data_IF_276958760225
#
_entry.id   IF_276958760225
#
_cell.length_a   1.000
_cell.length_b   1.000
_cell.length_c   1.000
_cell.angle_alpha   90.00
_cell.angle_beta   90.00
_cell.angle_gamma   90.00
#
_symmetry.space_group_name_H-M   'P 1'
#
loop_
_entity.id
_entity.type
_entity.pdbx_description
1 polymer ?
#
# COMPACT_ATOMS: atom_id res chain seq x y z
N UNK A 1 0.52 18.54 7.39
CA UNK A 1 1.58 17.05 7.18
C UNK A 1 1.74 17.86 5.60
N UNK A 2 1.21 18.09 4.73
CA UNK A 2 1.58 18.25 3.04
C UNK A 2 2.50 20.36 3.19
N UNK A 3 2.29 20.81 4.13
CA UNK A 3 3.21 22.25 4.47
C UNK A 3 4.56 21.77 4.67
N UNK A 4 4.63 20.29 5.40
CA UNK A 4 5.89 20.28 6.19
C UNK A 4 6.67 19.42 5.02
N UNK A 5 6.34 19.13 4.38
CA UNK A 5 6.68 17.66 3.69
C UNK A 5 6.22 17.88 1.66
N UNK A 6 6.06 19.27 1.18
CA UNK A 6 5.10 19.29 0.10
C UNK A 6 5.70 18.43 -1.20
N UNK A 7 7.00 18.14 -1.16
CA UNK A 7 7.62 17.38 -2.40
C UNK A 7 7.44 15.89 -2.16
N UNK A 8 7.46 15.43 -1.05
CA UNK A 8 7.05 14.52 -0.68
C UNK A 8 5.80 13.56 -1.43
N UNK A 9 4.54 14.47 -0.68
CA UNK A 9 3.32 14.60 -0.62
C UNK A 9 2.64 13.93 -2.12
N UNK A 10 3.83 15.11 -3.02
CA UNK A 10 3.16 15.69 -4.58
C UNK A 10 3.76 14.11 -5.21
N UNK A 11 5.08 13.69 -4.51
CA UNK A 11 5.50 12.51 -5.09
C UNK A 11 4.38 10.83 -5.11
N UNK A 12 4.44 11.03 -3.86
CA UNK A 12 3.60 9.47 -3.52
C UNK A 12 2.39 9.76 -4.18
N UNK A 13 1.47 10.76 -4.38
CA UNK A 13 0.18 11.12 -5.31
C UNK A 13 0.47 10.91 -6.92
N UNK A 14 1.86 10.66 -7.24
CA UNK A 14 2.13 10.04 -8.70
C UNK A 14 1.69 8.37 -8.75
N UNK A 15 1.63 7.92 -8.42
CA UNK A 15 1.65 6.47 -8.43
C UNK A 15 0.65 5.56 -7.08
N UNK A 16 -0.30 4.74 -7.99
CA UNK A 16 -1.10 3.94 -7.06
C UNK A 16 -1.14 3.30 -6.27
N UNK A 17 0.27 2.69 -6.32
CA UNK A 17 0.72 1.81 -5.36
C UNK A 17 2.53 2.86 -4.64
N UNK A 18 2.40 2.32 -3.45
CA UNK A 18 4.02 2.92 -3.25
C UNK A 18 5.14 2.44 -3.35
N UNK A 19 6.37 3.23 -3.58
CA UNK A 19 7.25 2.92 -3.82
C UNK A 19 7.92 3.18 -2.62
N UNK A 20 9.33 2.43 -2.70
CA UNK A 20 10.08 2.12 -1.12
C UNK A 20 11.02 3.53 -0.54
N UNK A 21 10.07 4.66 -1.58
CA UNK A 21 10.96 6.14 -1.30
C UNK A 21 9.13 6.95 -1.02
N UNK A 22 8.16 6.45 -1.13
CA UNK A 22 7.06 6.92 -0.94
C UNK A 22 6.58 7.26 0.35
N UNK A 23 6.42 8.06 0.89
CA UNK A 23 5.70 8.36 2.30
C UNK A 23 4.53 7.64 2.03
N UNK A 24 3.81 7.35 3.33
CA UNK A 24 2.69 6.28 3.89
C UNK A 24 2.00 7.07 3.87
N UNK A 25 1.41 8.15 3.33
CA UNK A 25 0.31 9.66 3.39
C UNK A 25 -0.97 9.23 4.37
N UNK A 26 -1.68 7.87 4.01
CA UNK A 26 -2.45 8.18 4.87
C UNK A 26 -2.36 6.97 6.08
N UNK A 27 -1.15 6.29 6.17
CA UNK A 27 -1.29 5.68 7.69
C UNK A 27 -0.56 6.98 8.46
N UNK A 28 0.40 8.13 8.05
CA UNK A 28 0.47 8.82 8.63
C UNK A 28 -0.54 9.79 9.35
N UNK A 29 -1.54 10.16 8.39
CA UNK A 29 -2.33 11.12 8.58
C UNK A 29 -3.45 10.19 9.89
N UNK A 30 -3.65 9.51 9.92
CA UNK A 30 -4.27 8.14 10.43
C UNK A 30 -3.57 8.11 11.88
N UNK A 31 -2.45 7.94 12.09
CA UNK A 31 -1.75 8.17 13.18
C UNK A 31 -1.48 9.48 14.05
N UNK A 32 -1.28 10.88 13.24
CA UNK A 32 -0.84 11.92 13.98
C UNK A 32 -2.55 12.36 14.18
N UNK A 33 -4.10 12.07 13.39
CA UNK A 33 -5.06 12.39 14.24
C UNK A 33 -5.31 11.64 15.42
N UNK A 34 -5.04 10.26 15.51
CA UNK A 34 -4.93 9.60 16.76
C UNK A 34 -4.36 10.17 17.77
N UNK A 35 -2.80 10.52 17.72
CA UNK A 35 -2.16 11.49 18.76
C UNK A 35 -2.47 12.61 19.17
N UNK A 36 -2.65 12.99 18.19
CA UNK A 36 -3.30 14.97 18.65
C UNK A 36 -4.23 14.37 19.17
N UNK A 37 -5.64 13.46 19.65
CA UNK A 37 -6.74 13.77 19.62
C UNK A 37 -7.96 14.09 18.75
N UNK A 38 -7.64 14.57 17.79
CA UNK A 38 -8.45 15.27 17.12
C UNK A 38 -9.23 13.56 16.04
N UNK A 39 -9.08 12.36 16.49
CA UNK A 39 -10.10 11.74 15.52
C UNK A 39 -10.47 10.88 16.96
N UNK A 40 -11.75 9.94 16.29
CA UNK A 40 -11.77 8.61 17.45
C UNK A 40 -11.27 7.20 16.45
N UNK A 41 -10.73 6.46 17.26
CA UNK A 41 -10.04 5.42 17.05
C UNK A 41 -11.39 3.93 16.17
N UNK A 42 -12.02 3.97 15.44
CA UNK A 42 -12.75 2.95 14.84
C UNK A 42 -12.00 1.55 14.73
N UNK A 43 -12.87 0.58 15.57
CA UNK A 43 -12.06 -0.72 14.97
C UNK A 43 -12.61 -1.03 14.08
N UNK A 44 -12.05 -1.28 12.72
CA UNK A 44 -12.10 -1.75 11.71
C UNK A 44 -11.75 -3.35 11.63
N UNK A 45 -12.89 -4.32 10.89
CA UNK A 45 -12.94 -5.29 11.21
C UNK A 45 -12.37 -6.26 10.07
N UNK A 46 -11.94 -5.51 9.05
CA UNK A 46 -12.23 -6.19 7.28
C UNK A 46 -10.77 -5.62 7.10
N UNK A 47 -9.59 -6.25 7.73
CA UNK A 47 -7.94 -5.75 7.34
C UNK A 47 -7.56 -6.79 7.15
N UNK A 48 -6.69 -7.24 6.07
CA UNK A 48 -5.89 -8.50 5.45
C UNK A 48 -4.51 -8.04 5.92
N UNK A 49 -3.90 -8.99 6.60
CA UNK A 49 -2.34 -8.79 6.94
C UNK A 49 -1.76 -10.24 6.57
N UNK A 50 -0.70 -9.90 6.28
CA UNK A 50 0.18 -10.78 5.01
C UNK A 50 1.62 -10.67 5.28
N UNK A 51 2.21 -11.78 5.08
CA UNK A 51 3.85 -11.23 4.79
C UNK A 51 3.69 -12.09 3.15
N UNK A 52 4.67 -10.89 2.09
CA UNK A 52 5.06 -11.82 1.12
C UNK A 52 6.36 -12.23 1.00
N UNK A 53 6.61 -12.97 0.56
CA UNK A 53 8.17 -13.79 0.25
C UNK A 53 9.29 -14.39 -1.02
N UNK A 54 10.08 -15.01 -0.99
CA UNK A 54 10.84 -16.03 -2.11
C UNK A 54 9.88 -16.65 -2.18
N UNK A 55 8.48 -17.47 -1.37
CA UNK A 55 8.09 -19.04 -1.70
C UNK A 55 6.58 -18.48 -2.67
N UNK A 56 6.66 -18.93 -3.79
CA UNK A 56 5.74 -18.32 -4.67
C UNK A 56 3.94 -19.50 -4.17
N UNK A 57 4.02 -20.33 -3.61
CA UNK A 57 2.95 -21.16 -3.17
C UNK A 57 2.43 -20.29 -1.95
N UNK A 58 3.09 -19.47 -1.65
CA UNK A 58 2.79 -19.12 0.07
C UNK A 58 1.95 -17.44 -0.69
N UNK A 59 2.57 -17.00 -1.56
CA UNK A 59 2.39 -15.53 -2.35
C UNK A 59 1.02 -15.62 -3.56
N UNK A 60 0.88 -17.06 -3.74
CA UNK A 60 -0.48 -17.43 -4.35
C UNK A 60 -1.81 -17.47 -3.18
N UNK A 61 -1.78 -18.13 -2.09
CA UNK A 61 -2.24 -18.11 -1.21
C UNK A 61 -3.08 -16.71 -0.63
N UNK A 62 -2.15 -16.16 -0.31
CA UNK A 62 -2.59 -14.54 0.09
C UNK A 62 -3.15 -13.84 -1.30
N UNK A 63 -3.33 -14.18 -2.45
CA UNK A 63 -3.69 -13.75 -3.57
C UNK A 63 -5.59 -14.24 -3.00
N UNK A 64 -5.52 -15.72 -3.17
CA UNK A 64 -6.56 -15.82 -2.96
C UNK A 64 -7.41 -15.61 -1.51
N UNK A 65 -6.99 -15.45 -0.43
CA UNK A 65 -7.13 -14.83 0.86
C UNK A 65 -7.76 -13.61 0.58
N UNK A 66 -6.99 -13.00 -0.11
CA UNK A 66 -7.31 -11.19 -0.58
C UNK A 66 -8.75 -11.35 -1.14
N UNK A 67 -8.48 -11.97 -2.54
CA UNK A 67 -9.95 -12.09 -3.45
C UNK A 67 -10.91 -13.06 -2.74
N UNK A 68 -11.08 -13.50 -1.66
CA UNK A 68 -12.21 -14.56 -0.83
C UNK A 68 -12.65 -13.34 -0.15
N UNK A 69 -12.01 -12.68 0.63
CA UNK A 69 -12.13 -12.61 2.25
C UNK A 69 -12.79 -10.65 1.25
N UNK A 70 -12.50 -10.11 -0.04
CA UNK A 70 -12.57 -8.90 -0.11
C UNK A 70 -12.06 -7.51 0.96
N UNK A 71 -11.03 -7.46 1.54
CA UNK A 71 -10.59 -6.82 2.54
C UNK A 71 -10.85 -4.97 2.27
N UNK A 72 -10.90 -4.52 3.20
CA UNK A 72 -11.15 -2.86 2.65
C UNK A 72 -9.68 -2.47 3.12
N UNK A 73 -8.76 -3.00 3.97
CA UNK A 73 -7.24 -2.67 3.78
C UNK A 73 -6.43 -3.96 3.91
N UNK A 74 -5.05 -3.83 2.84
CA UNK A 74 -4.49 -4.99 2.76
C UNK A 74 -2.89 -4.28 3.68
N UNK A 75 -2.85 -5.02 4.25
CA UNK A 75 -1.11 -4.54 4.89
C UNK A 75 -0.58 -5.82 4.18
N UNK A 76 0.75 -5.49 3.35
CA UNK A 76 1.89 -6.77 3.41
C UNK A 76 2.95 -6.22 3.84
N UNK A 77 3.60 -7.06 4.47
CA UNK A 77 4.65 -6.71 5.06
C UNK A 77 5.89 -8.05 4.59
N UNK A 78 7.13 -7.12 4.00
CA UNK A 78 8.23 -7.75 3.27
C UNK A 78 9.39 -8.78 3.98
N UNK A 79 8.78 -10.19 3.83
CA UNK A 79 9.43 -11.19 4.36
C UNK A 79 10.31 -11.71 3.30
N UNK A 80 11.03 -11.30 2.38
CA UNK A 80 11.88 -11.41 1.89
C UNK A 80 13.10 -11.96 2.29
N UNK A 81 13.65 -12.88 1.83
CA UNK A 81 14.83 -13.46 2.38
C UNK A 81 15.83 -13.96 1.29
N UNK A 82 17.21 -13.30 0.59
CA UNK A 82 17.59 -13.76 -0.42
C UNK A 82 17.80 -13.03 -1.64
N UNK A 83 17.88 -13.78 -2.73
CA UNK A 83 17.98 -13.65 -3.85
C UNK A 83 16.97 -12.21 -4.78
N UNK A 84 17.74 -10.75 -5.18
CA UNK A 84 17.61 -9.71 -5.51
C UNK A 84 15.94 -10.29 -6.79
N UNK A 85 17.05 -11.29 -7.69
CA UNK A 85 16.10 -11.10 -9.10
C UNK A 85 14.60 -12.08 -8.31
N UNK A 86 14.51 -12.89 -7.13
CA UNK A 86 13.33 -13.65 -6.67
C UNK A 86 12.24 -12.15 -6.57
N UNK A 87 13.45 -11.39 -5.30
CA UNK A 87 12.38 -9.90 -4.98
C UNK A 87 11.64 -9.55 -6.12
N UNK A 88 12.46 -9.05 -6.67
CA UNK A 88 11.78 -8.55 -8.49
C UNK A 88 10.75 -9.10 -9.02
N UNK A 89 11.13 -10.16 -9.11
CA UNK A 89 9.65 -10.67 -9.76
C UNK A 89 8.76 -11.03 -9.27
N UNK A 90 8.63 -11.26 -7.66
CA UNK A 90 7.44 -11.49 -7.22
C UNK A 90 6.96 -9.99 -7.31
N UNK A 91 7.20 -9.23 -6.72
CA UNK A 91 6.89 -7.11 -6.76
C UNK A 91 5.89 -7.37 -8.03
N UNK A 92 6.93 -7.77 -9.20
CA UNK A 92 5.61 -7.41 -10.23
C UNK A 92 4.77 -8.07 -10.28
N UNK A 93 4.58 -9.59 -10.02
CA UNK A 93 3.35 -10.16 -9.71
C UNK A 93 2.38 -9.73 -9.01
N UNK A 94 3.06 -9.35 -7.78
CA UNK A 94 2.27 -8.50 -6.98
C UNK A 94 1.74 -7.03 -7.23
N UNK A 95 2.21 -6.28 -7.99
CA UNK A 95 1.80 -5.13 -8.53
C UNK A 95 0.66 -5.45 -9.75
N UNK A 96 0.93 -6.50 -11.00
CA UNK A 96 -0.03 -7.13 -11.58
C UNK A 96 -1.24 -7.22 -11.22
N UNK A 97 -1.04 -8.37 -10.30
CA UNK A 97 -2.20 -8.72 -8.89
C UNK A 97 -3.17 -7.45 -8.28
N UNK A 98 -2.44 -6.41 -8.05
CA UNK A 98 -3.14 -5.25 -7.45
C UNK A 98 -3.76 -4.10 -8.72
N UNK A 99 -2.96 -4.38 -9.49
CA UNK A 99 -3.61 -3.62 -10.89
C UNK A 99 -5.00 -3.48 -11.20
N UNK A 100 -4.90 -5.13 -11.35
CA UNK A 100 -6.23 -5.82 -11.45
C UNK A 100 -7.51 -5.53 -10.35
N UNK A 101 -7.01 -5.97 -9.12
CA UNK A 101 -7.62 -6.10 -7.94
C UNK A 101 -8.49 -4.52 -7.69
N UNK A 102 -7.27 -3.89 -7.50
CA UNK A 102 -7.67 -2.01 -7.78
C UNK A 102 -7.58 -1.53 -9.21
N UNK A 103 -8.62 -1.41 -9.54
CA UNK A 103 -9.01 -1.12 -11.28
C UNK A 103 -8.66 0.32 -10.72
N UNK A 104 -9.54 0.97 -10.41
CA UNK A 104 -9.50 2.46 -10.38
C UNK A 104 -8.76 3.24 -9.66
N UNK A 105 -7.74 4.60 -10.37
CA UNK A 105 -6.99 5.19 -9.37
C UNK A 105 -7.55 5.59 -8.04
N UNK A 106 -6.47 5.43 -7.47
CA UNK A 106 -6.50 5.95 -5.94
C UNK A 106 -7.44 7.75 -6.22
N UNK A 107 -8.26 7.95 -4.24
CA UNK A 107 -8.29 8.97 -4.41
C UNK A 107 -7.58 9.79 -4.45
N UNK A 108 -6.55 9.61 -4.09
CA UNK A 108 -4.87 9.90 -3.43
C UNK A 108 -3.96 10.62 -4.68
N UNK A 109 -4.53 9.72 -5.35
CA UNK A 109 -3.68 9.60 -6.92
C UNK A 109 -4.12 10.86 -7.80
N UNK A 110 -3.38 11.57 -7.61
CA UNK A 110 -3.27 12.78 -8.83
C UNK A 110 -2.72 13.14 -10.04
N UNK A 111 -2.81 13.43 -11.21
CA UNK A 111 -2.44 13.86 -12.23
C UNK A 111 -0.85 14.58 -12.06
N UNK A 112 -0.04 14.91 -12.29
CA UNK A 112 1.00 15.54 -12.38
C UNK A 112 0.53 16.97 -12.70
N UNK A 113 -0.53 17.18 -13.54
CA UNK A 113 -0.65 17.92 -14.08
C UNK A 113 -1.53 19.24 -12.68
N UNK A 114 -2.03 18.36 -12.39
CA UNK A 114 -3.05 19.04 -10.52
C UNK A 114 -1.89 19.17 -9.79
N UNK A 115 -0.58 19.18 -9.75
CA UNK A 115 0.35 19.28 -8.80
C UNK A 115 1.30 20.35 -8.96
N UNK A 116 0.78 21.43 -9.97
CA UNK A 116 1.39 22.50 -10.53
C UNK A 116 0.64 23.76 -9.82
#
# INVERSE_FOLDING_TARGET
MESVWPYQFAKTRTHKFREANDLAIPFLHGAFTAETGKGIYIPERNYYYGSFTSDRINNLKVYKDIQKSHPQCICLNDGFSGNDNIFKSETEKLNEFLNQYYSEPSPFEKNAFDLS
#
